data_IF_435617081464
#
_entry.id   IF_435617081464
#
_cell.length_a   1.000
_cell.length_b   1.000
_cell.length_c   1.000
_cell.angle_alpha   90.00
_cell.angle_beta   90.00
_cell.angle_gamma   90.00
#
_symmetry.space_group_name_H-M   'P 1'
#
loop_
_entity.id
_entity.type
_entity.pdbx_description
1 polymer ?
#
# COMPACT_ATOMS: atom_id res chain seq x y z
N UNK A 1 2.61 -16.99 10.94
CA UNK A 1 2.99 -16.11 10.00
C UNK A 1 2.55 -14.54 9.42
N UNK A 2 4.03 -14.14 9.33
CA UNK A 2 3.70 -12.84 9.52
C UNK A 2 3.04 -11.99 8.95
N UNK A 3 2.14 -10.92 9.30
CA UNK A 3 0.84 -10.14 8.08
C UNK A 3 1.97 -8.74 7.15
N UNK A 4 1.59 -8.57 6.03
CA UNK A 4 2.03 -6.76 6.05
C UNK A 4 0.88 -6.59 5.02
N UNK A 5 0.71 -5.32 5.53
CA UNK A 5 -0.81 -4.66 4.97
C UNK A 5 0.02 -3.42 4.05
N UNK A 6 -0.27 -3.18 3.02
CA UNK A 6 0.46 -2.52 1.76
C UNK A 6 -0.93 -1.58 1.80
N UNK A 7 -0.47 -0.08 2.54
CA UNK A 7 -1.70 0.70 2.30
C UNK A 7 -1.28 1.59 0.63
N UNK A 8 -2.47 1.87 0.00
CA UNK A 8 -2.79 2.56 -1.06
C UNK A 8 -3.26 3.69 -0.76
N UNK A 9 -3.04 4.78 -2.02
CA UNK A 9 -3.42 5.89 -2.16
C UNK A 9 -4.58 6.23 -1.56
N UNK A 10 -5.33 5.35 -1.85
CA UNK A 10 -6.84 5.66 -2.09
C UNK A 10 -7.63 5.35 -0.64
N UNK A 11 -6.42 4.70 0.01
CA UNK A 11 -7.01 4.54 1.84
C UNK A 11 -6.30 5.52 2.38
N UNK A 12 -4.92 6.54 1.87
CA UNK A 12 -4.09 7.33 2.91
C UNK A 12 -4.71 8.44 2.22
N UNK A 13 -5.87 9.22 1.48
CA UNK A 13 -6.52 10.14 1.24
C UNK A 13 -7.80 10.20 2.24
N UNK A 14 -8.30 8.86 2.33
CA UNK A 14 -9.38 8.77 3.39
C UNK A 14 -8.83 8.82 4.89
N UNK A 15 -7.31 8.46 5.26
CA UNK A 15 -6.96 8.11 6.32
C UNK A 15 -6.85 9.62 6.73
N UNK A 16 -6.29 10.58 5.69
CA UNK A 16 -5.30 12.02 6.01
C UNK A 16 -6.67 12.94 6.03
N UNK A 17 -8.39 12.53 5.43
CA UNK A 17 -9.27 13.11 5.07
C UNK A 17 -8.93 14.44 4.44
N UNK A 18 -8.25 13.72 3.02
CA UNK A 18 -7.73 14.77 2.06
C UNK A 18 -9.09 15.91 1.27
N UNK A 19 -9.22 16.56 1.29
CA UNK A 19 -10.22 17.83 0.75
C UNK A 19 -10.50 16.82 -0.29
N UNK A 20 -11.90 16.51 -0.65
CA UNK A 20 -12.48 16.38 -1.95
C UNK A 20 -12.17 14.64 -2.63
N UNK A 21 -11.54 13.94 -1.18
CA UNK A 21 -10.92 12.16 -1.08
C UNK A 21 -11.41 11.46 0.28
N UNK A 22 -12.30 12.04 0.77
CA UNK A 22 -12.73 11.50 2.53
C UNK A 22 -13.25 10.05 2.46
N UNK A 23 -13.46 9.76 1.21
CA UNK A 23 -14.12 8.46 0.60
C UNK A 23 -13.89 7.82 -1.05
N UNK A 24 -13.57 6.26 -0.70
CA UNK A 24 -13.31 5.94 -1.75
C UNK A 24 -13.81 4.34 -1.94
N UNK A 25 -13.62 3.53 -2.79
CA UNK A 25 -14.58 2.27 -3.53
C UNK A 25 -15.32 2.50 -4.07
N UNK A 26 -16.38 1.24 -3.88
CA UNK A 26 -17.52 1.19 -4.27
C UNK A 26 -19.02 1.01 -3.57
N UNK A 27 -20.27 1.41 -4.19
CA UNK A 27 -21.00 1.61 -3.27
C UNK A 27 -21.53 0.13 -2.38
N UNK A 28 -20.90 -0.68 -2.82
CA UNK A 28 -21.27 -1.75 -2.01
C UNK A 28 -19.79 -1.99 -0.98
N UNK A 29 -18.78 -1.60 -1.31
CA UNK A 29 -17.28 -1.66 -0.87
C UNK A 29 -16.89 -0.22 -0.56
N UNK A 30 -17.46 0.63 0.14
CA UNK A 30 -17.58 1.99 0.87
C UNK A 30 -16.47 1.87 2.24
N UNK A 31 -15.53 2.96 1.85
CA UNK A 31 -14.39 2.87 2.58
C UNK A 31 -14.65 4.54 3.49
N UNK A 32 -14.87 5.33 4.51
CA UNK A 32 -14.46 6.57 4.71
C UNK A 32 -13.53 5.99 6.39
N UNK A 33 -13.12 7.37 7.13
CA UNK A 33 -12.29 7.64 7.86
C UNK A 33 -12.40 6.64 9.51
N UNK A 34 -13.66 6.57 9.83
CA UNK A 34 -14.02 5.53 11.07
C UNK A 34 -13.83 4.18 10.57
N UNK A 35 -14.30 3.31 9.11
CA UNK A 35 -13.47 1.79 8.59
C UNK A 35 -12.20 1.91 8.19
N UNK A 36 -11.64 2.62 8.13
CA UNK A 36 -9.89 2.98 7.66
C UNK A 36 -9.19 2.88 9.12
N UNK A 37 -9.63 3.53 10.11
CA UNK A 37 -9.56 3.28 11.40
C UNK A 37 -9.25 2.41 12.15
N UNK A 38 -10.78 1.84 12.19
CA UNK A 38 -11.09 0.54 12.47
C UNK A 38 -9.98 -0.39 11.92
N UNK A 39 -10.08 -1.02 11.29
CA UNK A 39 -8.71 -1.59 9.84
C UNK A 39 -7.75 -1.48 10.35
N UNK A 40 -6.94 -0.16 10.67
CA UNK A 40 -5.94 -0.01 11.33
C UNK A 40 -5.63 -0.42 12.50
N UNK A 41 -6.45 -0.41 13.71
CA UNK A 41 -6.55 -0.38 15.03
C UNK A 41 -6.34 -2.13 15.26
N UNK A 42 -7.46 -2.52 14.89
CA UNK A 42 -7.16 -3.94 14.49
C UNK A 42 -6.03 -4.58 14.26
N UNK A 43 -5.95 -4.14 13.01
CA UNK A 43 -4.48 -4.86 12.35
C UNK A 43 -3.14 -4.72 13.12
N UNK A 44 -2.53 -3.44 13.65
CA UNK A 44 -1.93 -3.36 14.73
C UNK A 44 -2.14 -3.87 16.21
N UNK A 45 -2.98 -4.40 16.90
CA UNK A 45 -2.82 -5.12 17.42
C UNK A 45 -3.05 -6.58 17.06
N UNK A 46 -3.22 -7.44 15.78
CA UNK A 46 -2.36 -8.51 15.40
C UNK A 46 -0.96 -8.21 15.03
N UNK A 47 -0.33 -6.87 15.63
CA UNK A 47 1.13 -7.02 15.21
C UNK A 47 1.03 -6.99 13.06
N UNK A 48 0.60 -6.65 12.75
CA UNK A 48 0.75 -6.92 11.45
C UNK A 48 1.50 -5.25 10.84
N UNK A 49 2.73 -5.52 10.03
CA UNK A 49 3.31 -4.75 9.39
C UNK A 49 2.85 -3.88 8.47
N UNK A 50 2.77 -2.57 8.46
CA UNK A 50 2.16 -1.61 7.31
C UNK A 50 3.43 -1.08 6.76
N UNK A 51 3.05 -0.83 5.09
CA UNK A 51 3.96 -0.80 4.66
C UNK A 51 3.18 0.49 3.33
N UNK A 52 4.21 1.35 3.32
CA UNK A 52 3.87 2.43 2.05
C UNK A 52 4.43 2.29 0.93
N UNK A 53 4.09 1.96 0.25
CA UNK A 53 4.48 2.12 -1.64
C UNK A 53 5.43 3.32 -1.95
N UNK A 54 6.29 3.66 -2.13
CA UNK A 54 6.90 5.01 -2.63
C UNK A 54 6.08 5.52 -3.71
N UNK A 55 5.14 4.96 -4.89
CA UNK A 55 4.01 5.24 -6.02
C UNK A 55 3.01 5.74 -4.81
N UNK A 56 2.45 5.64 -3.79
CA UNK A 56 1.56 5.46 -2.73
C UNK A 56 1.80 6.59 -1.92
N UNK A 57 2.85 7.43 -1.66
CA UNK A 57 3.40 8.89 -1.44
C UNK A 57 3.68 9.70 -2.06
N UNK A 58 4.08 9.72 -3.40
CA UNK A 58 3.92 10.39 -4.36
C UNK A 58 2.32 10.61 -4.89
N UNK A 59 1.59 9.76 -4.82
CA UNK A 59 0.27 9.95 -5.25
C UNK A 59 -0.33 10.65 -4.05
N UNK A 60 -0.32 10.12 -3.11
CA UNK A 60 -1.07 11.37 -1.80
C UNK A 60 -0.87 12.64 -1.43
N UNK A 61 0.88 12.92 -2.30
CA UNK A 61 1.06 14.15 -1.91
C UNK A 61 0.80 14.81 -2.49
N UNK A 62 0.77 14.67 -3.95
CA UNK A 62 -0.13 15.20 -5.55
C UNK A 62 -1.72 15.78 -5.03
N UNK A 63 -2.71 14.49 -4.48
CA UNK A 63 -3.54 14.93 -4.38
C UNK A 63 -3.86 15.78 -2.77
N UNK A 64 -2.98 15.91 -1.90
CA UNK A 64 -3.08 17.22 -0.94
C UNK A 64 -2.59 18.17 -1.41
N UNK A 65 -1.62 18.14 -2.21
CA UNK A 65 -1.38 19.91 -3.13
C UNK A 65 -2.88 20.21 -3.95
N UNK A 66 -2.99 19.20 -4.57
CA UNK A 66 -4.65 20.20 -5.08
C UNK A 66 -5.60 20.04 -4.75
N UNK A 67 -5.95 19.50 -3.55
CA UNK A 67 -7.40 19.96 -2.44
C UNK A 67 -7.70 20.90 -2.94
N UNK A 68 -8.80 21.12 -2.35
CA UNK A 68 -9.50 22.62 -2.23
C UNK A 68 -9.16 23.49 -0.92
N UNK A 69 -8.79 22.93 -0.19
CA UNK A 69 -8.82 22.63 1.46
C UNK A 69 -7.81 22.19 2.53
N UNK A 70 -7.75 22.78 3.64
CA UNK A 70 -6.49 22.22 4.43
C UNK A 70 -5.01 21.47 4.51
N UNK A 71 -4.61 21.76 2.80
CA UNK A 71 -3.73 21.16 2.14
C UNK A 71 -1.99 21.13 3.48
N UNK A 72 -2.20 22.24 4.08
CA UNK A 72 -1.49 22.76 4.95
C UNK A 72 -1.49 21.56 6.47
N UNK A 73 -2.74 21.52 6.50
CA UNK A 73 -2.84 20.42 7.89
C UNK A 73 -2.72 19.37 7.47
N UNK A 74 -2.65 18.80 6.75
CA UNK A 74 -3.01 17.68 5.98
C UNK A 74 -1.55 17.59 5.64
N UNK A 75 -0.83 18.10 4.54
CA UNK A 75 0.30 17.59 4.72
C UNK A 75 1.48 17.42 5.96
N UNK A 76 1.15 18.29 6.90
CA UNK A 76 1.62 17.89 8.14
C UNK A 76 1.69 16.52 8.98
N UNK A 77 0.20 16.14 8.51
CA UNK A 77 -0.17 14.87 9.15
C UNK A 77 0.64 13.31 8.05
N UNK A 78 0.29 13.92 6.91
CA UNK A 78 0.93 12.92 6.11
C UNK A 78 2.52 13.14 6.54
N UNK A 79 3.28 14.19 6.73
CA UNK A 79 5.01 14.04 6.84
C UNK A 79 4.94 13.09 8.52
N UNK A 80 4.23 13.54 8.95
CA UNK A 80 4.43 12.54 10.51
C UNK A 80 4.50 11.08 9.91
N UNK A 81 3.43 10.63 9.33
CA UNK A 81 3.34 8.97 8.50
C UNK A 81 4.88 8.76 7.58
N UNK A 82 5.41 9.47 6.77
CA UNK A 82 6.47 9.33 6.20
C UNK A 82 7.62 9.08 7.27
N UNK A 83 7.88 10.33 8.08
CA UNK A 83 8.81 9.61 8.99
C UNK A 83 8.69 8.64 9.97
N UNK A 84 7.00 8.00 10.23
CA UNK A 84 7.36 6.58 11.21
C UNK A 84 7.92 5.71 10.50
N UNK A 85 7.16 5.64 9.19
CA UNK A 85 7.94 4.55 7.89
C UNK A 85 9.58 4.61 7.70
N UNK A 86 9.67 5.91 7.63
CA UNK A 86 11.09 5.99 7.49
C UNK A 86 12.32 5.85 8.86
N UNK A 87 11.47 5.83 10.10
CA UNK A 87 12.22 5.88 11.05
C UNK A 87 12.25 3.73 12.04
N UNK A 88 11.11 3.70 10.84
CA UNK A 88 10.74 2.50 11.06
C UNK A 88 10.18 1.47 12.72
N UNK A 89 9.11 2.94 12.51
CA UNK A 89 8.55 2.79 14.06
C UNK A 89 7.47 2.13 13.59
N UNK A 90 7.38 0.91 14.46
CA UNK A 90 6.18 -0.07 14.94
C UNK A 90 4.89 0.80 14.95
N UNK A 91 3.91 0.24 14.17
CA UNK A 91 3.79 -1.17 12.71
C UNK A 91 4.21 -0.79 11.76
N UNK A 92 4.92 0.62 11.49
CA UNK A 92 5.45 1.05 9.89
C UNK A 92 6.82 0.62 9.36
N UNK A 93 6.93 -0.59 8.36
CA UNK A 93 8.06 -0.84 8.13
C UNK A 93 9.08 0.17 7.06
N UNK A 94 10.36 0.24 7.41
CA UNK A 94 11.58 0.83 6.54
C UNK A 94 10.98 1.36 5.38
N UNK A 95 11.09 2.41 4.81
CA UNK A 95 11.38 2.27 3.30
C UNK A 95 12.26 1.81 2.66
N UNK A 96 13.30 1.62 3.33
CA UNK A 96 14.61 0.96 2.78
C UNK A 96 14.52 -0.64 2.40
N UNK A 97 13.78 -1.25 3.11
CA UNK A 97 13.41 -2.53 2.44
C UNK A 97 13.05 -3.08 1.16
N UNK A 98 12.28 -1.43 0.56
CA UNK A 98 11.56 -1.64 -0.57
C UNK A 98 13.21 -1.50 -1.93
N UNK A 99 13.98 -0.81 -1.07
CA UNK A 99 14.86 0.50 -1.84
C UNK A 99 15.33 -0.32 -3.33
N UNK A 100 15.86 -1.98 -3.27
CA UNK A 100 16.06 -2.68 -4.31
C UNK A 100 14.98 -2.84 -5.34
N UNK A 101 14.13 -2.68 -5.37
CA UNK A 101 12.56 -2.84 -6.24
C UNK A 101 12.97 -1.45 -7.41
N UNK A 102 13.76 0.01 -6.95
CA UNK A 102 13.87 0.76 -7.84
C UNK A 102 15.08 0.88 -8.43
N UNK A 103 16.18 -0.58 -8.11
CA UNK A 103 17.33 -0.45 -9.34
C UNK A 103 17.10 0.11 -10.42
N UNK A 104 18.21 0.03 -11.62
CA UNK A 104 18.28 0.24 -12.89
C UNK A 104 17.64 -1.30 -13.65
N UNK A 105 18.00 -2.47 -13.13
CA UNK A 105 17.39 -3.33 -14.00
C UNK A 105 15.64 -3.82 -13.43
N UNK A 106 15.25 -3.79 -12.51
CA UNK A 106 13.79 -3.56 -11.75
C UNK A 106 13.28 -2.26 -12.59
N UNK A 107 13.62 -1.19 -12.78
CA UNK A 107 13.14 -0.61 -13.10
C UNK A 107 12.68 -0.40 -15.09
N UNK A 108 13.99 -1.12 -15.31
CA UNK A 108 13.51 -2.04 -17.09
C UNK A 108 13.02 -2.80 -16.74
N UNK A 109 12.79 -3.73 -16.15
CA UNK A 109 11.65 -4.71 -16.22
C UNK A 109 10.39 -4.23 -15.80
N UNK A 110 9.90 -3.31 -15.15
CA UNK A 110 8.88 -2.68 -15.12
C UNK A 110 8.60 -1.61 -16.32
N UNK A 111 9.36 -1.21 -17.18
CA UNK A 111 9.00 -0.55 -18.17
C UNK A 111 8.70 -1.49 -19.30
N UNK A 112 9.34 -2.15 -19.24
CA UNK A 112 8.72 -3.41 -20.30
C UNK A 112 7.59 -4.23 -20.39
N UNK A 113 7.09 -4.05 -18.94
CA UNK A 113 6.14 -5.32 -18.67
C UNK A 113 4.53 -4.15 -18.43
N UNK A 114 5.46 -2.79 -18.20
CA UNK A 114 4.14 -1.96 -18.60
C UNK A 114 3.08 -1.29 -19.77
N UNK A 115 3.57 -1.26 -21.09
CA UNK A 115 2.60 -1.23 -21.91
C UNK A 115 1.67 -2.15 -22.33
N UNK A 116 1.75 -3.36 -21.43
CA UNK A 116 0.80 -4.61 -21.21
C UNK A 116 -0.31 -4.36 -20.08
N UNK A 117 0.44 -3.55 -18.65
CA UNK A 117 -0.85 -3.27 -17.72
C UNK A 117 -1.31 -2.64 -18.38
N UNK A 118 -0.76 -1.10 -18.77
CA UNK A 118 -1.73 -0.35 -19.12
C UNK A 118 -2.65 -0.77 -20.17
N UNK A 119 -3.01 -1.09 -21.17
CA UNK A 119 -3.53 -1.91 -21.83
C UNK A 119 -5.00 -2.80 -21.06
N UNK A 120 -4.59 -3.05 -19.99
CA UNK A 120 -5.56 -3.38 -18.81
C UNK A 120 -5.79 -2.67 -17.67
N UNK A 121 -5.69 -0.85 -18.41
CA UNK A 121 -6.01 0.07 -16.95
C UNK A 121 -5.24 0.37 -15.95
N UNK A 122 -3.91 -0.81 -15.92
CA UNK A 122 -2.89 -0.73 -14.90
C UNK A 122 -2.42 0.62 -14.66
N UNK A 123 -2.82 1.49 -14.22
CA UNK A 123 -1.45 3.08 -13.36
C UNK A 123 -0.10 2.44 -13.17
N UNK A 124 0.89 3.24 -13.76
CA UNK A 124 2.27 2.81 -13.08
C UNK A 124 2.36 2.52 -11.83
N UNK A 125 1.57 3.26 -11.25
CA UNK A 125 1.82 3.36 -9.58
C UNK A 125 1.19 2.18 -9.40
N UNK A 126 0.10 1.96 -9.22
CA UNK A 126 -0.36 0.12 -9.34
C UNK A 126 0.90 -0.56 -9.15
N UNK A 127 1.26 -0.70 -10.41
CA UNK A 127 2.30 -1.56 -11.27
C UNK A 127 3.58 -1.71 -9.96
N UNK A 128 3.79 -0.75 -9.65
CA UNK A 128 4.42 -0.82 -8.55
C UNK A 128 4.23 -1.32 -7.17
N UNK A 129 2.67 -0.64 -6.70
CA UNK A 129 2.51 -1.50 -5.67
C UNK A 129 2.14 -2.48 -5.98
N UNK A 130 1.79 -3.32 -6.64
CA UNK A 130 2.01 -5.25 -7.22
C UNK A 130 3.06 -5.77 -7.10
N UNK A 131 4.42 -5.17 -6.84
CA UNK A 131 5.82 -4.99 -7.20
C UNK A 131 6.51 -5.87 -5.49
N UNK A 132 5.80 -4.45 -4.93
CA UNK A 132 6.07 -4.27 -3.65
C UNK A 132 5.32 -5.69 -2.89
N UNK A 133 3.96 -5.64 -3.58
CA UNK A 133 3.27 -6.77 -3.07
C UNK A 133 3.83 -8.31 -2.68
N UNK A 134 4.40 -8.33 -4.00
CA UNK A 134 4.93 -9.46 -4.74
C UNK A 134 6.46 -9.80 -3.98
N UNK A 135 7.06 -8.75 -4.05
CA UNK A 135 8.33 -8.34 -3.06
C UNK A 135 7.87 -9.28 -1.48
N UNK A 136 7.06 -8.83 -1.13
CA UNK A 136 6.54 -9.42 0.62
C UNK A 136 6.04 -10.70 0.59
N UNK A 137 5.52 -10.90 -0.41
CA UNK A 137 4.72 -12.70 -0.66
C UNK A 137 5.81 -13.36 -0.99
N UNK A 138 6.95 -13.49 -1.51
CA UNK A 138 7.97 -14.02 -2.11
C UNK A 138 8.98 -14.15 -0.42
N UNK A 139 9.13 -13.11 0.36
CA UNK A 139 10.11 -13.10 1.05
C UNK A 139 8.71 -13.89 2.83
N UNK A 140 8.03 -14.65 2.48
CA UNK A 140 7.09 -15.61 3.57
C UNK A 140 6.57 -14.45 3.72
N UNK A 141 5.73 -13.36 3.67
CA UNK A 141 4.90 -12.95 4.04
C UNK A 141 3.83 -12.80 3.92
N UNK A 142 2.64 -13.18 4.92
CA UNK A 142 1.31 -13.04 4.16
C UNK A 142 0.73 -11.36 4.01
N UNK A 143 0.38 -10.99 2.66
CA UNK A 143 -0.15 -9.65 1.87
C UNK A 143 -1.23 -9.63 1.98
N UNK A 144 -1.48 -8.26 2.41
CA UNK A 144 -2.79 -7.82 1.77
C UNK A 144 -2.93 -6.38 1.37
N UNK A 145 -3.40 -6.15 0.04
CA UNK A 145 -3.38 -4.80 0.03
C UNK A 145 -4.86 -3.84 0.02
N UNK A 146 -4.56 -2.82 0.93
CA UNK A 146 -5.34 -2.12 1.39
C UNK A 146 -5.70 -0.99 0.55
N UNK A 147 -6.76 -0.92 -0.35
CA UNK A 147 -7.34 -0.37 -1.31
C UNK A 147 -8.84 0.03 -1.54
N UNK A 148 -9.30 1.19 -1.87
CA UNK A 148 -10.89 1.10 -2.57
C UNK A 148 -10.91 1.09 -4.44
N UNK A 149 -9.41 0.63 -4.82
CA UNK A 149 -9.51 -0.09 -6.05
C UNK A 149 -9.76 -1.07 -5.98
N UNK A 150 -10.73 -1.82 -6.85
CA UNK A 150 -10.86 -3.45 -7.21
C UNK A 150 -9.95 -4.03 -7.96
N UNK A 151 -9.86 -3.39 -9.01
CA UNK A 151 -8.36 -3.73 -9.73
C UNK A 151 -7.54 -3.74 -9.42
N UNK A 152 -6.56 -3.04 -8.48
CA UNK A 152 -6.08 -3.04 -7.82
C UNK A 152 -5.70 -4.02 -7.00
N UNK A 153 -6.88 -4.73 -6.35
CA UNK A 153 -7.04 -5.33 -5.31
C UNK A 153 -6.73 -6.79 -6.18
N UNK A 154 -7.32 -6.91 -7.31
CA UNK A 154 -7.12 -8.34 -8.15
C UNK A 154 -6.11 -8.95 -8.68
N UNK A 155 -5.02 -7.65 -8.10
CA UNK A 155 -3.51 -7.85 -7.89
C UNK A 155 -2.94 -8.54 -6.66
N UNK A 156 -3.41 -9.15 -5.47
CA UNK A 156 -3.17 -9.50 -4.28
C UNK A 156 -2.50 -10.37 -4.32
N UNK A 157 -1.27 -10.93 -4.22
CA UNK A 157 -0.37 -12.17 -3.83
C UNK A 157 -1.68 -13.39 -3.19
N UNK A 158 -2.18 -14.36 -4.49
CA UNK A 158 -2.82 -15.45 -3.79
C UNK A 158 -1.81 -16.09 -2.74
N UNK A 159 -2.65 -15.87 -1.56
CA UNK A 159 -1.94 -17.22 -0.29
C UNK A 159 -1.22 -18.27 -0.96
N UNK A 160 -0.19 -18.78 -1.09
CA UNK A 160 0.24 -20.12 -0.89
C UNK A 160 -0.13 -21.04 0.43
N UNK A 161 -0.63 -22.20 -0.21
CA UNK A 161 -0.89 -23.16 1.21
C UNK A 161 0.11 -23.08 2.00
N UNK A 162 0.01 -23.49 3.35
CA UNK A 162 0.98 -23.45 4.20
C UNK A 162 1.28 -25.56 3.69
N UNK A 163 2.22 -25.59 3.42
CA UNK A 163 2.79 -26.77 3.12
C UNK A 163 3.19 -27.79 4.33
N UNK A 164 2.13 -28.69 4.75
CA UNK A 164 3.02 -29.13 6.13
C UNK A 164 4.06 -29.45 5.82
N UNK A 165 5.01 -29.21 7.45
CA UNK A 165 6.31 -29.50 7.37
C UNK A 165 6.25 -30.97 7.70
N UNK A 166 6.62 -32.35 6.62
CA UNK A 166 6.46 -33.27 7.01
C UNK A 166 7.80 -33.71 8.24
N UNK A 167 7.44 -34.28 9.23
CA UNK A 167 7.77 -34.55 10.46
C UNK A 167 8.66 -35.80 9.85
N UNK A 168 10.31 -35.15 10.43
CA UNK A 168 11.33 -36.43 9.90
C UNK A 168 10.93 -37.43 11.17
N UNK A 169 10.52 -38.71 11.16
CA UNK A 169 10.58 -39.87 11.68
C UNK A 169 11.90 -40.17 12.51
#
# INVERSE_FOLDING_TARGET
MKKVLIIDTSILCVLLEVSGKETCGTQQNSWNKEKVDEILNKEEAEKTTFVLPLAAIIETGNHISQASSKRYETAQEFAKLIKLTVDNTTPWAAFTEQSHLWDAEKLKELADEFPELAKQKLSLGDATITRVADYYSRSGYRVEILTGDEGLKAYEPSQLPLIPRRRKK
#
